data_IF_762200999792
#
_entry.id   IF_762200999792
#
_cell.length_a   1.000
_cell.length_b   1.000
_cell.length_c   1.000
_cell.angle_alpha   90.00
_cell.angle_beta   90.00
_cell.angle_gamma   90.00
#
_symmetry.space_group_name_H-M   'P 1'
#
loop_
_entity.id
_entity.type
_entity.pdbx_description
1 polymer ?
#
# COMPACT_ATOMS: atom_id res chain seq x y z
N UNK A 1 -12.23 -4.61 6.89
CA UNK A 1 -11.50 -5.33 6.00
C UNK A 1 -9.79 -4.16 5.46
N UNK A 2 -9.02 -4.62 4.95
CA UNK A 2 -8.09 -4.12 4.82
C UNK A 2 -7.80 -3.79 3.35
N UNK A 3 -7.68 -2.40 3.45
CA UNK A 3 -6.95 -2.03 1.82
C UNK A 3 -5.35 -2.58 1.28
N UNK A 4 -5.66 -3.26 0.76
CA UNK A 4 -4.20 -4.09 -0.12
C UNK A 4 -4.47 -3.13 -1.47
N UNK A 5 -2.97 -3.08 -1.30
CA UNK A 5 -2.70 -2.24 -3.21
C UNK A 5 -2.04 -3.29 -3.83
N UNK A 6 -2.44 -4.33 -4.47
CA UNK A 6 -1.85 -5.52 -5.26
C UNK A 6 -1.54 -5.42 -6.60
N UNK A 7 0.01 -5.11 -6.81
CA UNK A 7 0.40 -3.90 -7.80
C UNK A 7 1.53 -5.27 -8.58
N UNK A 8 1.46 -6.43 -8.14
CA UNK A 8 2.62 -7.38 -8.63
C UNK A 8 2.42 -8.59 -8.07
N UNK A 9 2.93 -9.35 -9.52
CA UNK A 9 2.29 -11.18 -9.10
C UNK A 9 2.80 -12.00 -7.97
N UNK A 10 4.32 -11.19 -7.36
CA UNK A 10 4.74 -11.77 -6.55
C UNK A 10 5.11 -10.80 -5.44
N UNK A 11 5.31 -10.98 -4.20
CA UNK A 11 5.19 -9.97 -2.91
C UNK A 11 5.09 -10.50 -1.76
N UNK A 12 5.77 -9.93 -0.61
CA UNK A 12 5.27 -9.76 0.35
C UNK A 12 4.76 -8.37 0.99
N UNK A 13 4.35 -8.41 2.40
CA UNK A 13 3.63 -7.46 2.37
C UNK A 13 3.87 -7.17 4.19
N UNK A 14 4.72 -6.36 5.07
CA UNK A 14 4.09 -6.24 5.83
C UNK A 14 3.70 -4.83 6.43
N UNK A 15 2.22 -5.36 7.49
CA UNK A 15 1.55 -4.38 7.84
C UNK A 15 1.60 -3.88 9.41
N UNK A 16 1.84 -2.74 9.76
CA UNK A 16 1.68 -2.20 11.37
C UNK A 16 0.52 -1.37 11.27
N UNK A 17 -0.11 -1.37 12.26
CA UNK A 17 -1.31 -0.60 12.31
C UNK A 17 -1.50 -0.40 13.85
N UNK A 18 -2.76 0.59 14.17
CA UNK A 18 -3.10 0.76 15.54
C UNK A 18 -5.00 0.30 15.34
N UNK A 19 -5.02 -0.36 16.71
CA UNK A 19 -6.18 -1.35 16.92
C UNK A 19 -7.16 -0.24 16.80
N UNK A 20 -7.03 0.93 17.30
CA UNK A 20 -8.30 2.38 17.60
C UNK A 20 -7.87 3.20 18.50
N UNK A 21 -7.03 4.39 18.19
CA UNK A 21 -6.96 5.56 18.29
C UNK A 21 -8.10 6.46 18.79
N UNK A 22 -9.13 6.61 19.83
CA UNK A 22 -9.81 7.29 20.07
C UNK A 22 -9.61 8.95 20.76
N UNK A 23 -10.45 9.58 19.52
CA UNK A 23 -10.18 11.27 19.92
C UNK A 23 -11.52 11.65 19.95
N UNK A 24 -12.03 12.73 21.24
CA UNK A 24 -13.31 12.50 21.63
C UNK A 24 -14.04 11.27 21.55
N UNK A 25 -14.91 11.10 20.54
CA UNK A 25 -16.18 10.22 20.33
C UNK A 25 -15.75 9.96 19.35
N UNK A 26 -14.55 10.06 18.34
CA UNK A 26 -14.29 9.92 16.74
C UNK A 26 -13.02 8.54 17.44
N UNK A 27 -13.57 7.80 16.50
CA UNK A 27 -12.65 6.48 16.34
C UNK A 27 -11.67 6.58 15.15
N UNK A 28 -10.58 6.16 15.45
CA UNK A 28 -9.27 6.77 14.26
C UNK A 28 -8.35 5.00 14.26
N UNK A 29 -7.89 4.29 12.85
CA UNK A 29 -7.71 3.43 12.82
C UNK A 29 -6.20 4.16 11.76
N UNK A 30 -4.69 3.69 12.26
CA UNK A 30 -4.13 4.58 11.33
C UNK A 30 -2.85 3.57 11.38
N UNK A 31 -2.26 2.81 9.91
CA UNK A 31 -1.32 1.97 9.90
C UNK A 31 -0.44 2.73 8.94
N UNK A 32 0.41 1.64 8.40
CA UNK A 32 0.86 1.52 6.94
C UNK A 32 1.52 0.18 6.99
N UNK A 33 1.23 -0.09 5.28
CA UNK A 33 1.76 -0.90 4.83
C UNK A 33 3.09 -0.73 4.22
N UNK A 34 3.39 -2.10 4.24
CA UNK A 34 5.16 -1.75 3.43
C UNK A 34 5.13 -2.91 2.48
N UNK A 35 4.91 -2.87 1.31
CA UNK A 35 5.31 -3.98 0.16
C UNK A 35 6.06 -3.76 -0.79
N UNK A 36 6.85 -5.33 -0.55
CA UNK A 36 7.97 -5.79 -1.59
C UNK A 36 7.63 -6.79 -2.74
N UNK A 37 7.46 -6.19 -3.39
CA UNK A 37 6.95 -6.83 -4.56
C UNK A 37 7.83 -7.03 -6.27
N UNK A 38 8.19 -8.21 -6.87
CA UNK A 38 8.39 -8.41 -8.25
C UNK A 38 7.98 -8.20 -9.00
N UNK A 39 8.35 -6.74 -10.21
CA UNK A 39 7.53 -7.27 -11.47
C UNK A 39 7.41 -7.96 -11.87
N UNK A 40 5.99 -8.16 -13.07
CA UNK A 40 5.30 -9.19 -13.63
C UNK A 40 6.46 -10.11 -14.78
N UNK A 41 7.60 -9.28 -15.20
CA UNK A 41 8.69 -9.55 -16.26
C UNK A 41 9.00 -10.56 -15.96
N UNK A 42 9.45 -10.69 -14.60
CA UNK A 42 10.36 -11.61 -13.53
C UNK A 42 9.40 -12.54 -13.13
N UNK A 43 8.65 -12.86 -13.37
CA UNK A 43 8.20 -14.56 -12.80
C UNK A 43 8.93 -15.66 -14.10
N UNK A 44 9.04 -14.98 -14.84
CA UNK A 44 10.48 -16.08 -15.77
C UNK A 44 11.82 -16.07 -14.91
N UNK A 45 12.12 -14.96 -14.44
CA UNK A 45 13.24 -14.85 -14.25
C UNK A 45 13.78 -15.89 -13.00
N UNK A 46 12.44 -16.02 -12.85
CA UNK A 46 12.78 -17.48 -10.93
C UNK A 46 13.39 -18.28 -11.68
N UNK A 47 12.97 -18.90 -12.86
CA UNK A 47 13.76 -20.15 -13.46
C UNK A 47 15.20 -19.38 -13.95
N UNK A 48 15.64 -18.34 -14.19
CA UNK A 48 17.05 -17.82 -14.40
C UNK A 48 17.64 -16.49 -13.19
N UNK A 49 18.45 -17.30 -12.05
CA UNK A 49 18.24 -16.58 -11.50
C UNK A 49 20.36 -15.30 -11.54
N UNK A 50 20.21 -15.49 -12.44
CA UNK A 50 21.27 -15.06 -12.78
C UNK A 50 21.11 -13.09 -13.28
N UNK A 51 19.59 -13.33 -13.77
CA UNK A 51 19.03 -12.12 -14.27
C UNK A 51 18.07 -11.25 -13.40
N UNK A 52 18.53 -11.81 -12.02
CA UNK A 52 17.94 -10.80 -10.79
C UNK A 52 18.85 -9.19 -10.34
N UNK A 53 18.37 -8.34 -10.93
CA UNK A 53 18.70 -7.35 -11.00
C UNK A 53 18.05 -6.61 -9.93
N UNK A 54 18.45 -5.58 -9.35
CA UNK A 54 18.23 -4.69 -8.28
C UNK A 54 16.89 -3.99 -8.86
N UNK A 55 16.97 -3.67 -9.99
CA UNK A 55 15.81 -3.32 -10.63
C UNK A 55 14.57 -3.97 -10.82
N UNK A 56 14.41 -4.95 -10.41
CA UNK A 56 13.52 -5.88 -10.68
C UNK A 56 12.61 -5.86 -9.38
N UNK A 57 13.44 -5.21 -7.96
CA UNK A 57 12.46 -5.30 -6.56
C UNK A 57 11.88 -4.15 -7.19
N UNK A 58 10.24 -3.86 -5.98
CA UNK A 58 9.33 -2.72 -6.37
C UNK A 58 9.55 -2.71 -4.84
N UNK A 59 9.64 -1.21 -4.40
CA UNK A 59 9.14 -1.43 -2.74
C UNK A 59 7.98 -0.09 -2.71
N UNK A 60 7.01 -0.27 -2.17
CA UNK A 60 6.21 0.54 -1.86
C UNK A 60 5.49 0.52 0.11
N UNK A 61 5.86 1.81 0.33
CA UNK A 61 4.69 2.65 1.45
C UNK A 61 3.68 2.94 1.13
N UNK A 62 2.88 2.60 1.98
CA UNK A 62 1.31 3.15 1.91
C UNK A 62 0.76 3.59 3.14
N UNK A 63 0.91 4.65 4.14
CA UNK A 63 0.37 4.78 4.94
C UNK A 63 -1.52 4.98 4.70
N UNK A 64 -2.35 4.10 6.08
CA UNK A 64 -3.48 4.32 5.44
C UNK A 64 -4.12 5.11 6.80
N UNK A 65 -5.04 5.65 6.96
CA UNK A 65 -6.15 5.76 8.00
C UNK A 65 -7.60 5.34 7.58
N UNK A 66 -8.36 5.20 8.44
CA UNK A 66 -9.57 5.06 8.65
C UNK A 66 -10.47 5.66 9.56
N UNK A 67 -11.70 6.47 9.88
CA UNK A 67 -12.33 6.73 10.74
C UNK A 67 -13.38 7.16 10.83
N UNK A 68 -14.40 6.73 11.93
CA UNK A 68 -15.90 6.46 11.85
C UNK A 68 -16.36 7.95 11.54
N UNK A 69 -17.02 8.45 9.99
CA UNK A 69 -17.94 9.78 10.14
C UNK A 69 -19.14 9.81 9.68
N UNK A 70 -19.99 10.23 10.61
CA UNK A 70 -21.44 10.09 10.58
C UNK A 70 -22.03 8.38 10.96
N UNK A 71 -22.88 8.30 9.72
CA UNK A 71 -23.11 6.47 9.71
C UNK A 71 -22.84 5.76 8.69
N UNK A 72 -21.02 6.20 8.42
CA UNK A 72 -20.23 5.39 7.78
C UNK A 72 -18.58 5.35 8.07
N UNK A 73 -17.70 4.73 6.98
CA UNK A 73 -16.38 4.46 7.23
C UNK A 73 -15.97 5.08 6.28
N UNK A 74 -14.95 6.13 6.98
CA UNK A 74 -13.89 7.03 5.85
C UNK A 74 -12.76 6.50 6.14
N UNK A 75 -12.14 6.06 4.92
CA UNK A 75 -10.75 5.33 4.49
C UNK A 75 -9.94 6.60 3.83
N UNK A 76 -9.29 6.42 3.74
CA UNK A 76 -7.65 7.19 3.05
C UNK A 76 -6.56 6.44 2.93
N UNK A 77 -6.13 6.20 1.96
CA UNK A 77 -4.96 5.51 2.07
C UNK A 77 -3.96 6.23 1.03
N UNK A 78 -2.58 6.66 1.34
CA UNK A 78 -1.62 6.82 0.23
C UNK A 78 -0.82 6.31 0.02
N UNK A 79 -0.26 6.05 -0.88
CA UNK A 79 0.71 4.79 -1.35
C UNK A 79 2.11 6.12 -2.28
N UNK A 80 2.76 5.26 -1.71
CA UNK A 80 4.22 5.93 -2.52
C UNK A 80 5.45 4.69 -2.66
N UNK A 81 5.52 5.12 -4.48
CA UNK A 81 6.82 3.56 -4.62
C UNK A 81 7.73 4.19 -4.49
N UNK A 82 8.48 3.96 -3.60
CA UNK A 82 9.92 4.34 -3.53
C UNK A 82 10.73 4.32 -4.97
N UNK A 83 10.74 2.99 -5.25
CA UNK A 83 11.50 2.40 -6.49
C UNK A 83 10.96 2.83 -7.79
N UNK A 84 9.74 3.62 -8.09
CA UNK A 84 9.65 4.77 -9.03
C UNK A 84 10.31 5.99 -9.05
N UNK A 85 10.29 6.62 -7.38
CA UNK A 85 11.00 7.57 -6.86
C UNK A 85 12.38 7.31 -7.48
N UNK A 86 13.34 6.48 -7.10
CA UNK A 86 14.48 5.86 -7.17
C UNK A 86 14.90 6.20 -9.00
N UNK A 87 13.58 5.45 -10.08
CA UNK A 87 13.95 5.89 -11.40
C UNK A 87 13.96 7.06 -12.01
N UNK A 88 13.35 8.06 -11.25
CA UNK A 88 13.15 9.17 -11.54
C UNK A 88 11.30 9.79 -12.18
N UNK A 89 10.90 8.34 -11.95
CA UNK A 89 9.50 8.49 -12.55
C UNK A 89 8.25 8.98 -11.34
N UNK A 90 8.41 10.26 -11.04
CA UNK A 90 7.69 10.43 -9.78
C UNK A 90 5.97 10.57 -10.21
N UNK A 91 5.63 10.95 -11.18
CA UNK A 91 4.16 10.84 -11.45
C UNK A 91 3.53 9.60 -11.18
N UNK A 92 4.36 8.49 -11.64
CA UNK A 92 3.74 7.07 -11.60
C UNK A 92 4.26 6.77 -10.09
N UNK A 93 4.69 7.28 -8.82
CA UNK A 93 5.34 6.91 -7.70
C UNK A 93 3.79 7.17 -6.61
N UNK A 94 2.98 8.44 -7.27
CA UNK A 94 2.21 8.59 -5.95
C UNK A 94 0.42 7.78 -6.02
N UNK A 95 -0.01 7.24 -5.24
CA UNK A 95 -1.67 6.97 -5.42
C UNK A 95 -2.13 7.51 -4.15
N UNK A 96 -2.91 7.75 -4.51
CA UNK A 96 -3.95 7.80 -3.65
C UNK A 96 -5.46 7.55 -3.42
N UNK A 97 -6.04 6.52 -2.57
CA UNK A 97 -7.46 6.06 -2.30
C UNK A 97 -7.96 6.51 -1.10
N UNK A 98 -9.21 6.77 -2.16
CA UNK A 98 -10.11 7.80 -0.64
C UNK A 98 -11.49 6.84 -1.16
N UNK A 99 -11.93 6.20 -0.11
CA UNK A 99 -13.31 5.48 0.22
C UNK A 99 -14.02 5.33 1.25
N UNK A 100 -15.53 5.82 0.94
CA UNK A 100 -16.19 5.87 2.12
C UNK A 100 -17.52 4.55 2.16
N UNK A 101 -17.99 3.81 2.97
CA UNK A 101 -18.66 3.12 3.44
C UNK A 101 -19.21 3.70 4.47
N UNK A 102 -20.69 3.45 3.79
CA UNK A 102 -22.38 3.45 4.16
C UNK A 102 -22.80 2.52 5.19
N UNK A 103 -22.65 2.53 6.40
CA UNK A 103 -23.43 1.30 6.74
C UNK A 103 -25.46 1.80 6.85
N UNK A 104 -25.97 0.83 6.14
CA UNK A 104 -27.45 1.47 5.68
C UNK A 104 -27.90 0.01 6.48
#
# INVERSE_FOLDING_TARGET
EQLLFINDTLGFNILSYTDSLYIGSASFAFGINTTFSISDESFLLFFNPDDFSADTLNVSLSPYISTQLFSGDLHVMGQVRITDIARNSYASAFKLNVGFRTQL
#
